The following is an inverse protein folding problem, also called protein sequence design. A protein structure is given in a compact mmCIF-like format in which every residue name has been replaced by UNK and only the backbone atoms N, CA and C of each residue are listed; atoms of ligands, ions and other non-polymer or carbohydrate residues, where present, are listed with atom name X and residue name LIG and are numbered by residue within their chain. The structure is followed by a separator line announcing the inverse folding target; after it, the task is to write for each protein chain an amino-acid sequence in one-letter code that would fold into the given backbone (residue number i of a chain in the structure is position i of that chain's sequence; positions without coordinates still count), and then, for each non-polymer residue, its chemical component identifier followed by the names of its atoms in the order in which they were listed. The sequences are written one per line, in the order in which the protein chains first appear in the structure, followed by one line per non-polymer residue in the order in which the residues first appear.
data_IF_412594454470
#
_entry.id   IF_412594454470
#
_cell.length_a   1.000
_cell.length_b   1.000
_cell.length_c   1.000
_cell.angle_alpha   90.00
_cell.angle_beta   90.00
_cell.angle_gamma   90.00
#
_symmetry.space_group_name_H-M   'P 1'
#
loop_
_entity.id
_entity.type
_entity.pdbx_description
1 polymer ?
#
# COMPACT_ATOMS: atom_id res chain seq x y z
N UNK A 1 -37.64 14.50 9.67
CA UNK A 1 -37.81 13.25 9.79
C UNK A 1 -37.33 12.77 8.76
N UNK A 2 -36.17 11.73 8.79
CA UNK A 2 -35.53 11.20 7.50
C UNK A 2 -35.47 9.88 8.07
N UNK A 3 -36.16 9.00 7.12
CA UNK A 3 -36.30 7.53 7.11
C UNK A 3 -35.10 6.33 7.44
N UNK A 4 -35.51 5.31 8.05
CA UNK A 4 -34.54 4.72 8.14
C UNK A 4 -34.31 3.52 7.34
N UNK A 5 -35.09 3.48 6.08
CA UNK A 5 -35.17 2.44 5.17
C UNK A 5 -33.77 2.32 4.27
N UNK A 6 -33.11 3.37 4.22
CA UNK A 6 -32.00 3.29 3.07
C UNK A 6 -30.63 3.18 3.48
N UNK A 7 -30.89 2.73 4.91
CA UNK A 7 -29.82 2.11 5.36
C UNK A 7 -29.36 0.03 5.53
N UNK A 8 -30.55 -0.05 5.21
CA UNK A 8 -30.73 -1.81 5.25
C UNK A 8 -30.67 -2.12 3.64
N UNK A 9 -30.54 -1.18 2.55
CA UNK A 9 -30.34 -1.90 1.47
C UNK A 9 -28.92 -2.14 0.61
N UNK A 10 -27.75 -1.56 1.57
CA UNK A 10 -26.56 -1.07 1.11
C UNK A 10 -25.83 -2.44 1.72
N UNK A 11 -26.20 -3.15 2.96
CA UNK A 11 -25.75 -4.63 3.41
C UNK A 11 -26.44 -6.09 2.42
N UNK A 12 -26.71 -5.29 1.46
CA UNK A 12 -27.03 -6.68 0.37
C UNK A 12 -26.34 -7.18 -0.55
N UNK A 13 -25.49 -8.36 0.59
CA UNK A 13 -24.30 -9.59 0.11
C UNK A 13 -24.00 -8.85 -1.68
N UNK A 14 -22.55 -7.79 -0.95
CA UNK A 14 -21.16 -8.74 -1.75
C UNK A 14 -20.89 -10.15 -1.03
N UNK A 15 -21.55 -10.58 -0.95
CA UNK A 15 -20.99 -12.26 -0.93
C UNK A 15 -19.87 -12.24 -2.11
N UNK A 16 -19.01 -11.72 -1.42
CA UNK A 16 -17.67 -12.44 -2.27
C UNK A 16 -17.97 -13.96 -1.64
N UNK A 17 -18.09 -14.52 -2.79
CA UNK A 17 -18.18 -16.14 -2.80
C UNK A 17 -16.52 -16.02 -2.55
N UNK A 18 -15.95 -16.26 -1.12
CA UNK A 18 -14.41 -16.83 -1.02
C UNK A 18 -15.00 -18.04 -1.47
N UNK A 19 -14.35 -18.21 -3.10
CA UNK A 19 -14.53 -19.65 -3.58
C UNK A 19 -13.57 -20.54 -2.40
N UNK A 20 -14.73 -21.28 -2.05
CA UNK A 20 -14.23 -22.15 -0.92
C UNK A 20 -12.58 -22.85 -1.35
N UNK A 21 -11.27 -22.26 -0.94
CA UNK A 21 -10.08 -22.32 -1.74
C UNK A 21 -9.91 -24.02 -0.82
N UNK A 22 -10.05 -25.10 -2.10
CA UNK A 22 -9.58 -26.21 -2.21
C UNK A 22 -8.41 -26.45 -1.56
N UNK A 23 -7.27 -25.60 -0.65
CA UNK A 23 -6.26 -25.70 0.11
C UNK A 23 -6.46 -24.92 1.31
N UNK A 24 -6.15 -25.59 2.48
CA UNK A 24 -6.41 -25.20 3.56
C UNK A 24 -6.27 -24.05 4.06
N UNK A 25 -6.59 -23.39 5.26
CA UNK A 25 -6.17 -22.53 5.77
C UNK A 25 -4.98 -22.08 7.03
N UNK A 26 -4.34 -23.12 6.71
CA UNK A 26 -3.23 -23.22 7.93
C UNK A 26 -2.44 -24.54 6.98
N UNK A 27 -1.14 -24.52 7.74
CA UNK A 27 -0.05 -25.61 6.88
C UNK A 27 1.20 -25.54 7.53
N UNK A 28 1.89 -26.50 7.15
CA UNK A 28 3.31 -26.87 7.87
C UNK A 28 4.24 -26.80 6.70
N UNK A 29 5.12 -26.19 6.80
CA UNK A 29 6.26 -26.20 6.33
C UNK A 29 7.46 -26.91 6.90
N UNK A 30 8.05 -27.48 6.57
CA UNK A 30 9.92 -27.80 7.17
C UNK A 30 10.93 -28.47 6.28
N UNK A 31 12.00 -28.10 6.73
CA UNK A 31 12.99 -28.34 6.19
C UNK A 31 14.03 -29.22 7.16
N UNK A 32 14.48 -29.96 6.63
CA UNK A 32 15.42 -31.33 7.40
C UNK A 32 16.93 -30.92 7.33
N UNK A 33 17.97 -30.49 8.20
CA UNK A 33 19.14 -30.10 7.88
C UNK A 33 19.91 -31.34 8.91
N UNK A 34 20.40 -32.52 7.57
CA UNK A 34 21.30 -33.47 7.75
C UNK A 34 22.56 -33.73 8.11
N UNK A 35 23.30 -34.36 8.85
CA UNK A 35 24.53 -33.56 9.61
C UNK A 35 24.79 -31.96 9.53
N UNK A 36 23.80 -31.59 10.44
CA UNK A 36 24.24 -30.15 10.52
C UNK A 36 25.56 -29.44 10.98
N UNK A 37 26.21 -30.30 11.76
CA UNK A 37 27.60 -29.73 11.70
C UNK A 37 28.27 -29.75 10.84
N UNK A 38 28.63 -30.77 9.66
CA UNK A 38 29.05 -30.38 8.19
C UNK A 38 28.62 -29.66 7.59
N UNK A 39 27.15 -29.07 7.38
CA UNK A 39 26.43 -28.20 7.57
C UNK A 39 27.06 -27.01 7.36
N UNK A 40 27.51 -26.66 8.83
CA UNK A 40 27.60 -25.25 9.42
C UNK A 40 29.43 -25.32 9.29
N UNK A 41 29.95 -26.34 9.07
CA UNK A 41 31.48 -25.96 8.73
C UNK A 41 32.01 -25.88 7.30
N UNK A 42 31.14 -26.63 6.23
CA UNK A 42 31.69 -26.73 5.13
C UNK A 42 30.39 -25.45 4.34
N UNK A 43 29.56 -25.41 4.19
CA UNK A 43 28.68 -23.87 3.68
C UNK A 43 29.52 -22.95 3.91
N UNK A 44 29.73 -22.27 2.74
CA UNK A 44 30.27 -20.60 2.82
C UNK A 44 29.23 -20.08 3.16
N UNK A 45 29.84 -18.34 3.55
CA UNK A 45 29.04 -18.03 3.83
C UNK A 45 27.91 -16.97 3.01
N UNK A 46 26.83 -16.94 2.70
CA UNK A 46 25.85 -16.87 1.38
C UNK A 46 26.51 -17.54 0.82
N UNK A 47 26.44 -19.06 0.65
CA UNK A 47 26.72 -19.99 0.06
C UNK A 47 24.72 -20.34 -0.27
N UNK A 48 24.67 -21.42 -1.39
CA UNK A 48 23.39 -21.57 -2.04
C UNK A 48 22.44 -22.37 -0.67
N UNK A 49 21.02 -21.54 -0.69
CA UNK A 49 20.19 -22.11 0.55
C UNK A 49 19.64 -22.92 0.23
N UNK A 50 19.63 -24.09 1.40
CA UNK A 50 18.57 -25.45 1.23
C UNK A 50 17.27 -25.01 1.41
N UNK A 51 16.53 -25.37 0.66
CA UNK A 51 14.89 -25.38 0.62
C UNK A 51 14.04 -25.92 0.80
N UNK A 52 13.04 -26.53 1.96
CA UNK A 52 12.09 -26.97 1.91
C UNK A 52 10.83 -27.35 0.33
N UNK A 53 10.19 -28.54 0.32
CA UNK A 53 9.18 -28.72 -0.08
C UNK A 53 8.18 -27.40 -0.35
N UNK A 54 7.75 -27.06 -1.40
CA UNK A 54 6.19 -25.99 -1.27
C UNK A 54 5.33 -26.92 -1.04
N UNK A 55 4.58 -25.85 0.13
CA UNK A 55 3.02 -26.69 0.53
C UNK A 55 2.50 -25.07 -0.18
N UNK A 56 0.87 -25.69 -0.36
CA UNK A 56 -0.14 -24.93 -0.89
C UNK A 56 -1.18 -24.44 -0.16
N UNK A 57 -0.75 -23.20 0.46
CA UNK A 57 -1.63 -22.81 1.57
C UNK A 57 -2.44 -21.52 1.07
N UNK A 58 -4.09 -21.75 1.11
CA UNK A 58 -4.63 -20.83 0.39
C UNK A 58 -4.43 -20.41 -1.19
N UNK A 59 -3.88 -21.68 -1.22
CA UNK A 59 -3.38 -21.33 -2.77
C UNK A 59 -2.10 -21.02 -2.99
N UNK A 60 -1.38 -19.93 -1.69
CA UNK A 60 -0.26 -19.87 -2.53
C UNK A 60 0.87 -20.20 -1.71
N UNK A 61 1.67 -20.75 -2.54
CA UNK A 61 2.95 -21.60 -2.61
C UNK A 61 4.18 -20.98 -1.41
N UNK A 62 4.36 -22.13 -0.07
CA UNK A 62 4.99 -21.71 0.67
C UNK A 62 6.44 -22.02 0.48
N UNK A 63 7.70 -21.51 0.86
CA UNK A 63 9.00 -22.09 1.30
C UNK A 63 9.65 -22.24 2.15
N UNK A 64 10.52 -22.87 3.01
CA UNK A 64 11.39 -22.51 3.91
C UNK A 64 12.85 -22.60 3.31
N UNK A 65 13.78 -21.38 3.49
CA UNK A 65 14.89 -21.16 3.14
C UNK A 65 15.76 -21.61 4.48
N UNK A 66 17.29 -22.19 4.28
CA UNK A 66 18.17 -21.77 5.03
C UNK A 66 18.95 -21.87 4.52
N UNK A 67 20.36 -20.99 5.39
CA UNK A 67 21.84 -20.38 4.54
C UNK A 67 22.09 -20.28 5.86
N UNK A 68 23.45 -20.40 5.80
CA UNK A 68 24.67 -19.40 6.60
C UNK A 68 24.92 -18.31 6.20
N UNK A 69 24.90 -17.04 7.34
CA UNK A 69 25.23 -15.87 7.09
C UNK A 69 26.53 -15.47 8.27
N UNK A 70 26.86 -14.02 8.05
CA UNK A 70 27.82 -13.60 9.41
C UNK A 70 27.06 -12.39 9.90
N UNK A 71 27.53 -12.54 11.42
CA UNK A 71 27.26 -11.19 12.07
C UNK A 71 28.61 -10.22 11.71
N UNK A 72 28.10 -8.81 11.51
CA UNK A 72 29.45 -8.22 11.82
C UNK A 72 30.75 -8.44 12.75
N UNK A 73 30.66 -9.07 13.87
CA UNK A 73 31.48 -9.98 14.96
C UNK A 73 32.30 -11.13 14.18
N UNK A 74 31.81 -11.09 13.01
CA UNK A 74 32.48 -12.60 12.12
C UNK A 74 31.94 -13.92 12.81
N UNK A 75 31.12 -13.73 13.73
CA UNK A 75 29.49 -15.13 13.92
C UNK A 75 29.19 -15.59 12.66
N UNK A 76 29.08 -17.20 12.79
CA UNK A 76 28.37 -17.48 11.75
C UNK A 76 26.81 -17.50 12.39
N UNK A 77 25.51 -16.96 11.52
CA UNK A 77 24.42 -17.61 12.13
C UNK A 77 23.92 -18.21 10.85
N UNK A 78 22.65 -19.18 11.51
CA UNK A 78 21.64 -20.22 10.61
C UNK A 78 20.54 -19.04 10.11
N UNK A 79 20.50 -18.44 9.01
CA UNK A 79 19.30 -17.30 8.38
C UNK A 79 18.50 -18.02 7.68
N UNK A 80 17.35 -17.97 8.39
CA UNK A 80 16.31 -18.17 7.80
C UNK A 80 15.16 -17.63 7.66
N UNK A 81 14.77 -18.08 6.21
CA UNK A 81 13.61 -17.11 5.58
C UNK A 81 12.31 -18.04 4.90
N UNK A 82 11.44 -17.63 5.29
CA UNK A 82 10.14 -18.03 4.26
C UNK A 82 9.64 -16.69 2.90
N UNK A 83 9.78 -17.91 2.03
CA UNK A 83 9.68 -17.37 0.40
C UNK A 83 8.34 -17.31 -0.01
N UNK A 84 7.78 -17.21 -0.93
CA UNK A 84 6.45 -17.24 -1.14
C UNK A 84 6.72 -17.38 -2.67
N UNK A 85 6.54 -18.52 -3.64
CA UNK A 85 6.89 -19.08 -4.91
C UNK A 85 5.35 -18.58 -5.54
N UNK A 86 5.47 -17.41 -6.02
CA UNK A 86 4.37 -17.09 -6.88
C UNK A 86 4.73 -16.29 -8.17
N UNK A 87 4.44 -16.92 -9.25
CA UNK A 87 4.54 -16.08 -10.57
C UNK A 87 3.51 -15.14 -10.72
N UNK A 88 2.23 -14.87 -9.91
CA UNK A 88 0.99 -13.82 -10.80
C UNK A 88 1.18 -13.18 -9.77
N UNK A 89 0.51 -11.37 -10.43
CA UNK A 89 1.55 -10.46 -10.16
C UNK A 89 0.68 -9.47 -9.37
N UNK A 90 0.06 -9.99 -8.57
CA UNK A 90 -0.97 -8.94 -7.80
C UNK A 90 -1.48 -9.86 -6.59
N UNK A 91 -0.92 -10.43 -5.69
CA UNK A 91 -1.53 -10.78 -4.53
C UNK A 91 -1.10 -10.52 -3.35
N UNK A 92 -2.04 -9.95 -1.92
CA UNK A 92 -1.41 -10.05 -0.70
C UNK A 92 -1.96 -11.13 -0.06
N UNK A 93 -1.71 -11.10 1.54
CA UNK A 93 -2.01 -12.57 2.63
C UNK A 93 -1.54 -11.63 3.43
N UNK A 94 -2.36 -11.48 4.58
CA UNK A 94 -1.96 -11.37 6.15
C UNK A 94 -1.76 -12.90 6.73
N UNK A 95 -0.79 -13.17 6.99
CA UNK A 95 -0.50 -14.77 7.48
C UNK A 95 0.41 -14.31 8.98
N UNK A 96 0.02 -15.48 9.93
CA UNK A 96 0.64 -15.52 11.07
C UNK A 96 1.42 -16.88 11.17
N UNK A 97 2.90 -16.44 11.89
CA UNK A 97 4.12 -17.55 11.02
C UNK A 97 4.82 -18.14 12.69
N UNK A 98 4.61 -19.14 13.18
CA UNK A 98 5.23 -19.60 14.29
C UNK A 98 6.22 -20.22 13.63
N UNK A 99 7.74 -20.00 13.83
CA UNK A 99 8.66 -21.01 13.42
C UNK A 99 9.05 -21.81 14.88
N UNK A 100 9.66 -22.82 14.04
CA UNK A 100 10.36 -23.84 15.62
C UNK A 100 11.49 -24.49 14.38
N UNK A 101 12.84 -24.76 15.90
CA UNK A 101 13.50 -25.41 15.74
C UNK A 101 13.18 -26.34 16.69
N UNK A 102 13.54 -27.85 16.37
CA UNK A 102 14.02 -29.02 16.67
C UNK A 102 14.64 -29.98 16.81
N UNK A 103 15.95 -30.49 17.52
CA UNK A 103 16.51 -31.21 17.55
C UNK A 103 16.54 -32.30 18.79
N UNK A 104 16.40 -33.74 18.22
CA UNK A 104 16.65 -34.80 18.80
C UNK A 104 14.50 -34.42 19.59
N UNK A 105 14.73 -34.48 21.42
CA UNK A 105 13.21 -34.50 22.04
C UNK A 105 13.10 -32.65 22.11
N UNK A 106 13.86 -31.85 21.55
CA UNK A 106 14.05 -30.44 22.29
C UNK A 106 13.33 -29.29 20.93
N UNK A 107 12.34 -29.14 21.66
CA UNK A 107 12.12 -28.09 20.26
C UNK A 107 12.01 -26.34 20.82
N UNK A 108 12.33 -25.57 20.22
CA UNK A 108 12.40 -24.25 21.08
C UNK A 108 11.86 -23.48 19.75
N UNK A 109 10.60 -22.57 20.12
CA UNK A 109 9.34 -22.23 19.19
C UNK A 109 9.21 -20.43 19.09
N UNK A 110 8.69 -19.90 17.99
CA UNK A 110 9.00 -18.49 18.05
C UNK A 110 8.09 -17.51 17.46
N UNK A 111 7.34 -16.98 17.70
CA UNK A 111 5.95 -16.53 16.82
C UNK A 111 6.38 -15.20 16.38
N UNK A 112 6.05 -14.97 14.75
CA UNK A 112 6.22 -13.88 14.23
C UNK A 112 4.90 -13.49 13.29
N UNK A 113 4.39 -12.22 13.32
CA UNK A 113 3.18 -12.10 12.65
C UNK A 113 3.91 -11.33 11.73
N UNK A 114 3.08 -11.09 10.33
CA UNK A 114 3.67 -10.58 8.87
C UNK A 114 2.66 -10.36 7.99
N UNK A 115 2.88 -9.33 7.24
CA UNK A 115 1.95 -8.86 6.01
C UNK A 115 2.60 -9.55 5.22
N UNK A 116 2.44 -10.56 4.17
CA UNK A 116 3.15 -10.67 3.02
C UNK A 116 1.77 -10.35 1.37
N UNK A 117 3.18 -9.76 1.07
CA UNK A 117 2.82 -8.96 -0.46
C UNK A 117 3.78 -9.21 -1.24
N UNK A 118 3.64 -8.86 -2.63
CA UNK A 118 4.39 -9.02 -4.05
C UNK A 118 5.18 -8.41 -3.34
N UNK A 119 5.53 -6.89 -2.78
CA UNK A 119 6.93 -6.20 -2.41
C UNK A 119 7.25 -6.92 -1.26
N UNK A 120 6.95 -7.55 -0.48
CA UNK A 120 7.09 -7.67 1.14
C UNK A 120 6.68 -9.53 1.15
N UNK A 121 7.64 -10.49 0.34
CA UNK A 121 7.87 -11.59 0.21
C UNK A 121 8.51 -12.72 1.13
N UNK A 122 8.82 -11.89 2.38
CA UNK A 122 9.89 -12.33 3.15
C UNK A 122 9.83 -11.94 4.86
N UNK A 123 9.75 -13.28 5.48
CA UNK A 123 10.07 -13.17 7.15
C UNK A 123 11.13 -13.48 7.28
N UNK A 124 12.01 -13.11 8.07
CA UNK A 124 13.32 -14.06 8.33
C UNK A 124 13.98 -13.77 9.74
N UNK A 125 14.35 -15.01 10.27
CA UNK A 125 14.60 -15.28 11.22
C UNK A 125 16.24 -15.61 11.48
N UNK A 126 16.77 -15.48 12.74
CA UNK A 126 18.36 -15.78 12.77
C UNK A 126 18.62 -15.91 13.87
N UNK A 127 19.44 -17.68 13.42
CA UNK A 127 20.08 -17.84 15.32
C UNK A 127 21.25 -18.33 14.81
N UNK A 128 22.28 -17.99 16.35
CA UNK A 128 23.73 -18.98 16.30
C UNK A 128 23.73 -19.98 16.14
N UNK A 129 24.77 -20.23 15.48
CA UNK A 129 25.32 -21.28 15.14
C UNK A 129 25.39 -22.35 16.06
N UNK A 130 27.05 -21.79 17.17
CA UNK A 130 26.99 -22.75 18.28
C UNK A 130 26.51 -22.79 19.40
N UNK A 131 25.32 -22.02 19.40
CA UNK A 131 23.77 -22.74 20.04
C UNK A 131 23.35 -23.50 20.04
N UNK A 132 23.08 -23.91 18.65
CA UNK A 132 22.34 -24.89 17.28
C UNK A 132 23.46 -26.00 18.04
N UNK A 133 24.75 -25.86 17.37
CA UNK A 133 25.57 -27.31 17.25
C UNK A 133 25.94 -27.93 19.17
N UNK A 134 25.48 -26.65 20.12
CA UNK A 134 25.36 -27.43 21.29
C UNK A 134 23.96 -27.97 21.82
N UNK A 135 23.50 -26.82 21.30
CA UNK A 135 21.46 -27.97 21.47
C UNK A 135 22.05 -29.54 20.71
N UNK A 136 22.29 -29.73 19.45
CA UNK A 136 22.80 -30.93 18.68
C UNK A 136 23.41 -32.04 19.60
N UNK A 137 24.60 -31.40 20.27
CA UNK A 137 25.42 -32.35 20.97
C UNK A 137 24.86 -32.64 22.09
N UNK A 138 24.11 -31.78 22.78
CA UNK A 138 23.58 -31.97 23.99
C UNK A 138 22.01 -33.32 24.07
N UNK A 139 21.32 -33.46 22.64
CA UNK A 139 20.15 -34.07 22.39
C UNK A 139 20.88 -35.52 21.62
N UNK A 140 22.41 -35.71 21.54
CA UNK A 140 23.01 -36.67 20.70
C UNK A 140 22.43 -37.09 19.22
N UNK A 141 22.24 -35.66 18.65
CA UNK A 141 21.40 -35.48 17.30
C UNK A 141 22.26 -34.15 16.09
N UNK A 142 22.75 -34.97 15.23
CA UNK A 142 23.14 -34.09 14.34
C UNK A 142 21.87 -33.78 13.16
N UNK A 143 21.04 -33.85 13.39
CA UNK A 143 19.39 -33.51 13.15
C UNK A 143 18.92 -32.34 13.13
N UNK A 144 18.97 -31.49 12.32
CA UNK A 144 18.26 -30.13 12.72
C UNK A 144 17.32 -29.59 11.95
N UNK A 145 16.11 -29.72 12.38
CA UNK A 145 14.46 -29.67 11.58
C UNK A 145 13.62 -28.26 11.97
N UNK A 146 14.48 -27.34 11.13
CA UNK A 146 13.12 -26.19 10.75
C UNK A 146 12.46 -26.31 10.35
N UNK A 147 11.13 -25.62 11.55
CA UNK A 147 9.84 -25.84 10.47
C UNK A 147 8.97 -24.54 11.09
N UNK A 148 8.03 -24.19 10.19
CA UNK A 148 6.86 -23.41 10.17
C UNK A 148 5.39 -23.62 9.88
N UNK A 149 4.69 -23.19 10.91
CA UNK A 149 3.37 -23.46 11.17
C UNK A 149 2.73 -21.88 10.81
N UNK A 150 2.20 -22.30 9.47
CA UNK A 150 1.84 -20.43 8.94
C UNK A 150 -0.08 -20.87 8.76
N UNK A 151 -0.23 -19.65 9.27
CA UNK A 151 -1.88 -19.63 9.10
C UNK A 151 -2.28 -18.48 8.81
N UNK A 152 -2.80 -18.66 7.11
CA UNK A 152 -2.69 -17.58 6.50
C UNK A 152 -4.39 -17.28 6.13
N UNK A 153 -4.32 -16.11 5.84
CA UNK A 153 -5.45 -15.46 5.81
C UNK A 153 -5.99 -15.21 4.31
N UNK A 154 -7.27 -15.85 3.82
CA UNK A 154 -7.79 -15.72 2.61
C UNK A 154 -7.14 -14.33 1.71
N UNK A 155 -6.28 -14.80 0.68
CA UNK A 155 -5.21 -13.98 0.31
C UNK A 155 -6.44 -12.48 -0.43
N UNK A 156 -6.37 -11.12 -0.01
CA UNK A 156 -6.98 -10.14 -0.52
C UNK A 156 -6.13 -10.01 -1.60
N UNK A 157 -7.60 -9.24 -3.00
CA UNK A 157 -6.95 -9.45 -4.20
C UNK A 157 -7.39 -10.93 -4.80
N UNK A 158 -7.77 -11.06 -5.48
CA UNK A 158 -8.26 -12.23 -6.37
C UNK A 158 -6.66 -12.17 -7.21
N UNK A 159 -6.76 -14.10 -7.23
CA UNK A 159 -6.04 -13.95 -8.57
C UNK A 159 -6.76 -13.66 -9.39
N UNK A 160 -7.01 -12.61 -9.58
CA UNK A 160 -7.60 -12.42 -11.28
C UNK A 160 -7.34 -12.97 -12.28
N UNK A 161 -8.32 -13.70 -13.12
CA UNK A 161 -8.07 -14.08 -14.86
C UNK A 161 -7.53 -12.75 -15.25
N UNK A 162 -6.29 -12.92 -15.93
CA UNK A 162 -5.47 -12.34 -16.86
C UNK A 162 -6.51 -11.06 -17.33
N UNK A 163 -7.42 -11.33 -17.65
CA UNK A 163 -8.53 -10.84 -18.70
C UNK A 163 -9.17 -10.16 -17.90
N UNK A 164 -9.19 -9.61 -16.58
CA UNK A 164 -9.56 -8.79 -16.06
C UNK A 164 -8.10 -7.75 -15.69
N UNK A 165 -7.09 -7.77 -16.24
CA UNK A 165 -6.20 -6.90 -16.15
C UNK A 165 -6.04 -5.54 -16.94
N UNK A 166 -6.05 -4.79 -16.56
CA UNK A 166 -5.83 -3.23 -17.01
C UNK A 166 -4.36 -3.13 -17.23
N UNK A 167 -3.53 -3.12 -18.15
CA UNK A 167 -2.32 -2.75 -18.26
C UNK A 167 -2.11 -1.52 -18.66
N UNK A 168 -1.57 -0.69 -18.12
CA UNK A 168 -1.29 0.75 -18.00
C UNK A 168 -0.29 0.59 -18.29
N UNK A 169 0.33 1.73 -19.50
CA UNK A 169 1.96 1.68 -19.94
C UNK A 169 2.50 3.09 -19.79
N UNK A 170 3.47 3.54 -19.06
CA UNK A 170 4.04 4.59 -19.47
C UNK A 170 4.47 4.89 -20.90
N UNK A 171 4.66 6.11 -21.34
CA UNK A 171 4.74 6.86 -22.78
C UNK A 171 6.06 6.82 -22.83
N UNK A 172 7.10 6.52 -23.32
CA UNK A 172 8.48 6.45 -23.70
C UNK A 172 8.55 5.63 -25.10
N UNK A 173 8.93 6.80 -26.15
CA UNK A 173 9.24 6.63 -27.35
C UNK A 173 10.53 5.40 -27.49
N UNK A 174 11.08 5.54 -26.67
CA UNK A 174 12.63 4.68 -26.85
C UNK A 174 12.80 3.36 -26.16
N UNK A 175 12.25 3.50 -24.78
CA UNK A 175 12.04 2.27 -24.12
C UNK A 175 11.21 1.19 -23.98
N UNK A 176 11.51 0.33 -23.40
CA UNK A 176 10.31 -0.63 -23.47
C UNK A 176 9.67 -0.13 -21.73
N UNK A 177 8.53 0.68 -21.64
CA UNK A 177 8.00 1.25 -21.22
C UNK A 177 7.36 0.93 -19.62
N UNK A 178 7.97 1.18 -18.62
CA UNK A 178 7.21 0.66 -17.48
C UNK A 178 5.81 0.01 -17.41
N UNK A 179 5.24 -0.97 -17.19
CA UNK A 179 3.87 -1.78 -17.39
C UNK A 179 3.32 -2.13 -16.16
N UNK A 180 2.37 -1.76 -15.47
CA UNK A 180 1.34 -1.91 -14.03
C UNK A 180 -0.06 -2.08 -14.76
N UNK A 181 -0.19 -3.65 -14.22
CA UNK A 181 -1.10 -4.57 -14.50
C UNK A 181 -2.16 -4.04 -12.95
N UNK A 182 -3.07 -3.53 -13.50
CA UNK A 182 -4.35 -3.07 -12.51
C UNK A 182 -5.58 -3.85 -12.50
N UNK A 183 -6.22 -3.94 -11.95
CA UNK A 183 -7.64 -4.94 -11.46
C UNK A 183 -8.79 -4.00 -12.40
N UNK A 184 -8.99 -4.92 -13.27
CA UNK A 184 -10.47 -3.33 -14.37
C UNK A 184 -11.85 -3.49 -13.17
N UNK A 185 -12.28 -4.52 -12.91
CA UNK A 185 -13.15 -4.29 -11.63
C UNK A 185 -13.13 -3.48 -10.32
N UNK A 186 -11.42 -4.04 -9.90
CA UNK A 186 -11.60 -2.66 -8.79
C UNK A 186 -11.78 -1.27 -9.15
N UNK A 187 -11.34 -0.77 -10.46
CA UNK A 187 -11.07 0.50 -10.78
C UNK A 187 -12.36 0.74 -11.25
N UNK A 188 -13.51 -0.12 -11.72
CA UNK A 188 -14.97 -0.07 -11.89
C UNK A 188 -15.53 0.32 -11.08
N UNK A 189 -15.35 -0.45 -9.87
CA UNK A 189 -16.45 -0.58 -8.48
C UNK A 189 -16.13 0.95 -7.92
N UNK A 190 -14.85 1.49 -8.11
CA UNK A 190 -14.13 2.79 -7.40
C UNK A 190 -14.26 3.88 -8.43
N UNK A 191 -14.77 4.03 -9.52
CA UNK A 191 -14.90 5.30 -10.36
C UNK A 191 -15.87 5.11 -11.65
N UNK A 192 -16.93 5.28 -11.69
CA UNK A 192 -17.69 5.21 -12.45
C UNK A 192 -17.10 5.77 -13.92
N UNK A 193 -16.12 6.42 -14.23
CA UNK A 193 -15.34 6.40 -15.44
C UNK A 193 -14.60 5.19 -16.45
N UNK A 194 -13.95 4.55 -14.79
CA UNK A 194 -13.39 3.17 -15.14
C UNK A 194 -14.65 2.29 -15.44
N UNK A 195 -15.44 2.38 -14.70
CA UNK A 195 -16.58 1.24 -14.80
C UNK A 195 -17.60 1.61 -16.40
N UNK A 196 -17.41 2.74 -17.11
CA UNK A 196 -18.18 3.65 -18.03
C UNK A 196 -17.03 2.90 -19.37
N UNK A 197 -16.00 3.20 -18.89
CA UNK A 197 -14.86 2.94 -20.35
C UNK A 197 -14.72 1.10 -19.90
N UNK A 198 -14.56 0.17 -19.48
CA UNK A 198 -14.37 -1.14 -19.54
C UNK A 198 -15.40 -1.87 -19.36
N UNK A 199 -16.94 -1.63 -19.13
CA UNK A 199 -17.96 -2.21 -18.82
C UNK A 199 -19.16 -1.57 -19.91
N UNK A 200 -18.85 -0.33 -20.07
CA UNK A 200 -20.00 0.14 -20.44
C UNK A 200 -20.46 -0.20 -21.97
N UNK A 201 -22.01 -0.21 -22.33
CA UNK A 201 -22.95 -0.67 -22.71
C UNK A 201 -22.68 -0.36 -24.35
N UNK A 202 -22.24 0.83 -24.92
CA UNK A 202 -22.27 1.40 -25.98
C UNK A 202 -21.14 0.55 -26.96
N UNK A 203 -20.00 -0.55 -26.32
CA UNK A 203 -19.23 -1.20 -27.43
C UNK A 203 -20.02 -2.86 -27.40
N UNK A 204 -21.27 -2.76 -27.30
CA UNK A 204 -21.82 -4.21 -27.32
C UNK A 204 -22.21 -4.59 -28.96
N UNK A 205 -22.32 -3.95 -29.97
CA UNK A 205 -22.89 -4.07 -31.38
C UNK A 205 -22.04 -4.17 -32.09
N UNK A 206 -20.42 -4.45 -31.66
CA UNK A 206 -19.40 -4.48 -32.78
C UNK A 206 -18.69 -6.30 -32.69
N UNK A 207 -19.31 -7.52 -32.16
CA UNK A 207 -18.74 -8.82 -32.56
C UNK A 207 -19.27 -10.00 -32.69
N UNK A 208 -20.58 -10.21 -32.97
CA UNK A 208 -20.79 -11.59 -33.31
C UNK A 208 -19.72 -12.40 -33.88
N UNK A 209 -19.28 -13.26 -32.60
CA UNK A 209 -18.60 -14.48 -32.64
C UNK A 209 -17.64 -14.54 -33.41
N UNK A 210 -16.18 -14.92 -33.24
CA UNK A 210 -15.09 -15.54 -33.31
C UNK A 210 -14.32 -15.73 -32.30
N UNK A 211 -13.52 -16.93 -31.18
CA UNK A 211 -13.03 -17.20 -30.90
C UNK A 211 -11.83 -15.86 -30.21
N UNK A 212 -12.25 -15.43 -28.91
CA UNK A 212 -11.81 -13.90 -28.56
C UNK A 212 -10.16 -14.64 -28.11
N UNK A 213 -9.12 -14.41 -29.05
CA UNK A 213 -7.59 -14.09 -28.54
C UNK A 213 -7.88 -13.17 -27.24
N UNK A 214 -8.04 -13.21 -26.47
CA UNK A 214 -8.07 -12.01 -25.22
C UNK A 214 -6.66 -11.19 -24.99
N UNK A 215 -6.50 -10.45 -25.69
CA UNK A 215 -5.59 -9.27 -25.89
C UNK A 215 -5.75 -8.57 -24.64
N UNK A 216 -4.44 -7.90 -23.48
CA UNK A 216 -5.07 -7.04 -22.81
C UNK A 216 -5.50 -5.82 -23.02
N UNK A 217 -6.59 -4.55 -22.58
CA UNK A 217 -6.57 -3.34 -22.79
C UNK A 217 -5.42 -2.80 -22.23
N UNK A 218 -4.74 -1.87 -23.36
CA UNK A 218 -3.82 -1.05 -22.77
C UNK A 218 -4.13 -0.17 -22.65
N UNK A 219 -3.76 0.77 -21.61
CA UNK A 219 -4.09 2.48 -21.26
C UNK A 219 -2.96 3.24 -21.09
N UNK A 220 -2.20 4.15 -22.18
CA UNK A 220 -1.47 5.21 -21.95
C UNK A 220 -1.36 5.96 -21.11
N UNK A 221 -0.70 6.70 -20.09
CA UNK A 221 -0.80 7.82 -19.15
C UNK A 221 0.33 8.99 -20.07
N UNK A 222 -0.24 9.97 -19.71
CA UNK A 222 1.12 11.09 -20.36
C UNK A 222 0.39 12.55 -19.68
N UNK A 223 1.45 12.71 -18.97
CA UNK A 223 3.05 12.95 -19.39
C UNK A 223 3.42 11.45 -18.76
N UNK A 224 5.04 10.77 -18.65
CA UNK A 224 5.26 10.09 -18.19
C UNK A 224 5.38 10.03 -16.85
N UNK A 225 4.94 10.98 -16.42
CA UNK A 225 5.21 11.08 -14.43
C UNK A 225 4.23 10.93 -13.81
N UNK A 226 2.58 10.84 -15.00
CA UNK A 226 1.61 10.49 -14.55
C UNK A 226 1.50 9.20 -13.93
N UNK A 227 2.92 7.94 -14.19
CA UNK A 227 2.51 6.82 -14.13
C UNK A 227 2.73 6.17 -12.49
N UNK A 228 3.30 7.36 -11.87
CA UNK A 228 3.96 7.54 -10.59
C UNK A 228 2.51 7.58 -9.80
N UNK A 229 2.07 8.61 -9.98
CA UNK A 229 0.61 9.16 -9.43
C UNK A 229 -0.64 8.51 -9.67
N UNK A 230 -0.33 7.47 -10.54
CA UNK A 230 -1.76 6.79 -10.87
C UNK A 230 -1.38 5.41 -10.08
N UNK A 231 0.16 5.08 -10.03
CA UNK A 231 -0.18 4.04 -9.15
C UNK A 231 0.00 4.06 -7.21
N UNK A 232 0.28 5.39 -7.31
CA UNK A 232 -0.37 5.95 -5.71
C UNK A 232 -1.57 6.09 -5.54
N UNK A 233 -2.27 6.37 -6.22
CA UNK A 233 -3.99 6.35 -6.99
C UNK A 233 -4.24 5.14 -6.09
N UNK A 234 -4.21 4.01 -7.11
CA UNK A 234 -4.17 2.80 -6.72
C UNK A 234 -3.60 2.07 -5.74
N UNK A 235 -2.84 2.41 -5.16
CA UNK A 235 -2.16 2.01 -4.23
C UNK A 235 -3.07 2.46 -2.51
N UNK A 236 -3.83 3.63 -2.86
CA UNK A 236 -4.72 4.10 -1.96
C UNK A 236 -6.08 3.30 -1.67
N UNK A 237 -6.17 3.16 -2.99
CA UNK A 237 -7.90 2.35 -3.04
C UNK A 237 -7.45 1.14 -2.54
N UNK A 238 -6.55 -0.12 -3.23
CA UNK A 238 -6.39 -1.01 -2.42
C UNK A 238 -6.39 -1.14 -0.86
N UNK A 239 -5.78 -0.27 -0.48
CA UNK A 239 -5.86 0.14 1.34
C UNK A 239 -6.94 0.83 1.87
N UNK A 240 -8.03 0.75 1.06
CA UNK A 240 -9.24 1.10 1.51
C UNK A 240 -9.93 -0.24 1.61
N UNK A 241 -10.18 -1.00 0.76
CA UNK A 241 -10.46 -2.30 1.18
C UNK A 241 -10.14 -3.03 1.87
N UNK A 242 -8.73 -2.67 2.01
CA UNK A 242 -8.28 -3.63 3.33
C UNK A 242 -8.99 -3.11 4.15
N UNK A 243 -8.86 -1.50 5.04
CA UNK A 243 -9.29 -1.00 5.98
C UNK A 243 -10.65 -1.57 6.62
N UNK A 244 -12.02 -2.24 5.19
CA UNK A 244 -13.05 -2.60 5.93
C UNK A 244 -12.72 -3.70 6.37
N UNK A 245 -12.13 -4.90 6.08
CA UNK A 245 -10.98 -6.08 6.78
C UNK A 245 -10.82 -6.10 8.23
N UNK A 246 -10.41 -4.82 8.83
CA UNK A 246 -10.36 -5.02 10.77
C UNK A 246 -9.28 -4.18 10.80
N UNK A 247 -8.12 -3.83 10.17
CA UNK A 247 -6.21 -3.67 9.96
C UNK A 247 -6.17 -2.05 10.49
N UNK A 248 -7.36 -1.41 11.57
CA UNK A 248 -7.49 0.06 11.45
C UNK A 248 -6.09 0.95 11.82
N UNK A 249 -5.30 0.18 12.78
CA UNK A 249 -3.69 0.93 13.37
C UNK A 249 -2.83 0.65 12.88
N UNK A 250 -2.68 -0.28 11.66
CA UNK A 250 -1.16 -0.27 11.29
C UNK A 250 -1.34 0.35 9.92
N UNK A 251 -2.53 0.78 9.82
CA UNK A 251 -2.85 1.51 7.55
C UNK A 251 -2.53 2.85 8.52
N UNK A 252 -2.92 3.62 9.45
CA UNK A 252 -2.88 5.16 9.33
C UNK A 252 -1.17 5.66 9.01
N UNK A 253 -0.40 4.73 9.61
CA UNK A 253 1.16 5.03 9.05
C UNK A 253 1.72 4.91 7.71
N UNK A 254 1.00 3.73 7.14
CA UNK A 254 1.18 3.25 5.76
C UNK A 254 0.44 4.43 4.56
N UNK A 255 -0.86 4.73 5.10
CA UNK A 255 -1.41 6.34 4.16
C UNK A 255 -0.73 6.92 4.03
N UNK A 256 0.16 7.44 4.96
CA UNK A 256 0.89 8.62 5.39
C UNK A 256 2.29 8.70 4.43
N UNK A 257 2.69 7.20 4.19
CA UNK A 257 3.90 6.81 3.04
C UNK A 257 3.19 6.83 1.97
N UNK A 258 2.09 7.03 1.39
CA UNK A 258 1.75 6.81 0.03
C UNK A 258 0.99 7.89 -0.22
N UNK A 259 0.07 9.16 0.44
CA UNK A 259 -0.35 9.91 0.66
C UNK A 259 0.75 11.24 1.32
N UNK A 260 1.79 12.00 0.37
CA UNK A 260 2.18 13.12 1.57
C UNK A 260 2.33 14.52 0.65
N UNK A 261 3.16 15.29 1.16
CA UNK A 261 3.01 16.88 0.37
C UNK A 261 3.34 16.78 -0.56
N UNK A 262 3.99 16.37 -1.34
CA UNK A 262 4.81 16.88 -2.53
C UNK A 262 3.83 16.19 -3.72
N UNK A 263 3.21 14.81 -3.15
CA UNK A 263 2.07 14.10 -4.29
C UNK A 263 0.61 14.47 -4.16
N UNK A 264 0.46 14.39 -3.44
CA UNK A 264 -0.94 14.93 -2.77
C UNK A 264 -1.75 15.48 -3.82
N UNK A 265 -1.44 16.58 -4.59
CA UNK A 265 -1.74 17.55 -5.86
C UNK A 265 -2.15 16.76 -6.62
N UNK A 266 -1.04 15.89 -7.09
CA UNK A 266 -1.14 15.13 -8.12
C UNK A 266 -2.10 13.66 -8.16
N UNK A 267 -1.69 13.26 -7.11
CA UNK A 267 -2.66 12.12 -6.86
C UNK A 267 -4.38 12.39 -6.71
N UNK A 268 -4.78 13.48 -5.94
CA UNK A 268 -6.05 14.69 -6.51
C UNK A 268 -6.78 14.67 -7.56
N UNK A 269 -5.58 15.54 -8.48
CA UNK A 269 -6.11 15.81 -9.91
C UNK A 269 -6.54 14.38 -10.21
N UNK A 270 -5.52 13.38 -10.23
CA UNK A 270 -5.92 12.23 -11.06
C UNK A 270 -7.08 11.36 -10.55
N UNK A 271 -7.31 11.64 -8.98
CA UNK A 271 -8.62 10.80 -8.67
C UNK A 271 -9.61 11.66 -9.03
N UNK A 272 -9.73 13.07 -9.39
CA UNK A 272 -10.72 14.16 -9.54
C UNK A 272 -10.96 13.27 -11.33
N UNK A 273 -9.68 13.63 -12.14
CA UNK A 273 -10.00 13.15 -13.64
C UNK A 273 -10.42 11.69 -13.91
N UNK A 274 -10.20 10.44 -13.18
CA UNK A 274 -11.01 9.33 -13.26
C UNK A 274 -11.91 9.36 -12.26
N UNK A 275 -12.78 10.15 -11.90
CA UNK A 275 -13.53 10.09 -11.00
C UNK A 275 -13.76 9.04 -9.49
N UNK A 276 -12.59 8.99 -8.97
CA UNK A 276 -12.19 8.11 -8.03
C UNK A 276 -12.27 9.07 -6.67
N UNK A 277 -13.44 9.28 -5.93
CA UNK A 277 -14.45 9.85 -4.81
C UNK A 277 -13.74 9.56 -3.81
N UNK A 278 -13.40 8.23 -3.59
CA UNK A 278 -12.21 7.21 -1.70
C UNK A 278 -10.97 8.28 -2.37
N UNK A 279 -10.54 7.90 -3.00
CA UNK A 279 -9.13 8.66 -3.00
C UNK A 279 -9.48 10.20 -2.96
N UNK A 280 -10.07 10.82 -3.50
CA UNK A 280 -10.67 12.13 -3.01
C UNK A 280 -10.88 12.34 -1.91
N UNK A 281 -11.41 11.44 -1.31
CA UNK A 281 -11.72 12.06 0.70
C UNK A 281 -10.78 11.51 1.32
N UNK A 282 -9.86 10.41 0.86
CA UNK A 282 -8.56 10.58 1.10
C UNK A 282 -7.56 11.50 1.46
N UNK A 283 -7.70 12.13 0.25
CA UNK A 283 -6.60 13.22 -0.17
C UNK A 283 -7.27 14.20 0.85
N UNK A 284 -8.68 14.76 0.77
CA UNK A 284 -9.23 15.78 1.32
C UNK A 284 -9.05 15.53 2.82
N UNK A 285 -8.59 14.32 3.70
CA UNK A 285 -8.93 14.28 5.20
C UNK A 285 -7.19 14.42 5.01
N UNK A 286 -6.39 14.20 4.08
CA UNK A 286 -4.88 14.27 4.59
C UNK A 286 -4.71 15.94 4.09
N UNK A 287 -5.08 16.87 3.45
CA UNK A 287 -5.37 17.92 3.45
C UNK A 287 -5.59 18.62 4.80
N UNK A 288 -6.69 18.36 5.71
CA UNK A 288 -7.30 18.79 6.56
C UNK A 288 -6.16 18.96 7.67
N UNK A 289 -5.88 17.82 7.53
CA UNK A 289 -5.11 16.77 9.37
C UNK A 289 -3.61 16.46 9.31
N UNK A 290 -3.50 16.66 7.84
CA UNK A 290 -1.60 16.33 7.36
C UNK A 290 -0.83 17.78 8.32
N UNK A 291 0.63 17.36 7.86
CA UNK A 291 1.61 18.61 8.23
C UNK A 291 1.96 19.37 7.48
N UNK A 292 0.79 19.50 6.11
CA UNK A 292 1.22 20.27 5.29
C UNK A 292 0.96 21.86 6.03
N UNK A 293 1.72 23.07 5.27
CA UNK A 293 1.51 24.24 5.38
C UNK A 293 -0.27 24.16 5.18
N UNK A 294 -0.80 24.75 5.95
CA UNK A 294 -2.22 25.26 5.74
C UNK A 294 -2.26 26.22 4.54
N UNK A 295 -2.01 27.33 4.10
CA UNK A 295 -2.14 28.18 3.18
C UNK A 295 -1.77 26.59 2.27
N UNK A 296 -1.08 26.10 1.88
CA UNK A 296 -0.67 25.19 0.89
C UNK A 296 -1.87 24.47 0.59
N UNK A 297 -2.44 23.83 1.96
CA UNK A 297 -3.31 22.89 1.44
C UNK A 297 -4.99 23.50 1.47
N UNK A 298 -4.89 24.61 1.84
CA UNK A 298 -6.05 25.89 1.25
C UNK A 298 -6.47 25.79 -0.66
N UNK A 299 -4.88 25.86 -1.46
CA UNK A 299 -4.11 26.24 -1.88
C UNK A 299 -4.83 25.08 -3.20
N UNK A 300 -4.23 23.94 -2.85
CA UNK A 300 -5.02 23.08 -3.70
C UNK A 300 -6.71 22.29 -3.05
N UNK A 301 -6.90 22.49 -2.20
CA UNK A 301 -8.44 22.23 -1.60
C UNK A 301 -9.44 23.25 -2.75
N UNK A 302 -8.59 24.56 -3.08
CA UNK A 302 -9.50 25.64 -4.01
C UNK A 302 -9.46 25.14 -5.13
N UNK A 303 -8.63 24.86 -5.41
CA UNK A 303 -8.01 24.48 -7.46
C UNK A 303 -8.61 23.43 -7.44
N UNK A 304 -8.94 22.27 -6.63
CA UNK A 304 -9.68 21.44 -7.01
C UNK A 304 -11.31 21.26 -6.52
N UNK A 305 -11.51 22.91 -6.32
CA UNK A 305 -13.14 22.77 -6.17
C UNK A 305 -13.33 21.65 -4.64
N UNK A 306 -13.07 21.65 -4.03
CA UNK A 306 -13.24 20.32 -2.48
C UNK A 306 -13.72 22.07 -1.64
N UNK A 307 -15.34 22.21 -1.74
CA UNK A 307 -15.74 23.30 -0.85
C UNK A 307 -15.81 23.00 0.70
N UNK A 308 -16.05 21.80 1.23
CA UNK A 308 -16.09 21.84 2.55
C UNK A 308 -14.57 21.62 3.12
N UNK A 309 -13.53 20.95 2.42
CA UNK A 309 -11.95 20.97 3.03
C UNK A 309 -11.56 22.29 2.67
N UNK A 310 -12.08 23.04 1.91
CA UNK A 310 -11.35 24.47 1.62
C UNK A 310 -11.79 25.20 3.14
N UNK A 311 -13.17 25.11 3.58
CA UNK A 311 -13.80 26.02 4.86
C UNK A 311 -13.26 25.55 5.92
N UNK A 312 -13.24 24.25 6.09
CA UNK A 312 -12.36 23.97 7.00
C UNK A 312 -10.81 24.16 7.43
N UNK A 313 -10.32 24.35 6.39
CA UNK A 313 -8.90 24.32 6.71
C UNK A 313 -8.61 25.83 6.93
N UNK A 314 -9.32 26.54 5.57
CA UNK A 314 -9.57 27.96 6.40
C UNK A 314 -9.64 28.41 7.92
N UNK A 315 -11.17 27.67 8.61
CA UNK A 315 -11.53 27.96 9.68
C UNK A 315 -10.67 27.40 11.40
N UNK A 316 -9.54 26.76 10.69
CA UNK A 316 -8.64 25.83 11.28
C UNK A 316 -7.17 26.66 11.22
N UNK A 317 -6.95 27.88 10.12
CA UNK A 317 -6.05 28.73 10.90
C UNK A 317 -6.07 29.90 11.58
N UNK A 318 -4.87 29.67 12.48
CA UNK A 318 -4.69 30.38 13.38
C UNK A 318 -3.58 31.68 13.24
N UNK A 319 -3.29 32.57 14.25
CA UNK A 319 -2.61 33.51 13.71
C UNK A 319 -0.96 33.32 13.35
N UNK A 320 -0.57 32.20 14.14
CA UNK A 320 0.83 31.58 13.59
C UNK A 320 1.05 31.30 12.23
N UNK A 321 -0.16 30.71 11.64
CA UNK A 321 -0.36 30.56 9.82
C UNK A 321 0.07 31.74 9.70
N UNK A 322 0.18 32.59 9.82
CA UNK A 322 -0.05 34.38 9.08
C UNK A 322 1.37 34.97 9.90
N UNK A 323 1.95 35.01 10.91
CA UNK A 323 3.28 35.21 11.77
C UNK A 323 4.06 35.20 12.02
N UNK A 324 4.43 33.92 11.74
CA UNK A 324 5.61 32.58 11.70
C UNK A 324 6.79 33.20 10.54
N UNK A 325 7.44 34.18 10.83
CA UNK A 325 8.31 34.73 10.06
C UNK A 325 9.41 33.69 9.43
N UNK A 326 9.28 32.91 9.67
CA UNK A 326 9.82 31.56 9.16
C UNK A 326 9.51 31.20 8.07
N UNK A 327 7.96 31.22 7.66
CA UNK A 327 7.18 30.81 6.80
C UNK A 327 6.97 31.94 6.12
N UNK A 328 7.76 33.34 5.84
CA UNK A 328 7.13 34.32 5.07
C UNK A 328 7.25 34.32 3.67
N UNK A 329 8.08 33.69 3.24
CA UNK A 329 8.34 33.81 2.14
C UNK A 329 8.27 32.67 1.45
N UNK A 330 7.27 31.88 1.94
CA UNK A 330 6.63 30.33 1.42
C UNK A 330 5.25 31.26 1.41
N UNK A 331 4.34 31.98 2.64
CA UNK A 331 3.57 32.49 2.48
C UNK A 331 3.17 33.17 1.67
N UNK A 332 4.47 34.14 1.29
CA UNK A 332 4.45 35.06 0.49
C UNK A 332 3.42 34.61 -0.82
N UNK A 333 4.67 33.70 -1.44
CA UNK A 333 4.97 32.12 -2.88
C UNK A 333 3.68 31.90 -3.02
N UNK A 334 3.03 31.61 -2.01
CA UNK A 334 1.38 30.62 -2.04
C UNK A 334 0.56 31.81 -2.39
N UNK A 335 0.60 32.71 -1.51
CA UNK A 335 -0.42 34.11 -2.01
C UNK A 335 -0.59 34.34 -3.50
N UNK A 336 0.56 34.70 -3.90
CA UNK A 336 0.64 34.70 -5.15
C UNK A 336 0.38 34.04 -6.04
N UNK A 337 0.27 32.40 -5.79
CA UNK A 337 -0.15 31.36 -6.40
C UNK A 337 -1.94 31.54 -6.49
N UNK A 338 -2.35 31.95 -5.75
CA UNK A 338 -3.56 31.89 -5.41
C UNK A 338 -4.08 32.93 -6.57
N UNK A 339 -5.48 33.05 -6.97
CA UNK A 339 -6.13 33.54 -8.06
C UNK A 339 -7.28 34.44 -6.87
N UNK A 340 -7.49 35.82 -7.92
CA UNK A 340 -7.77 37.26 -6.49
C UNK A 340 -9.08 36.51 -5.82
N UNK A 341 -10.11 35.70 -6.23
CA UNK A 341 -10.98 35.16 -5.61
C UNK A 341 -10.21 34.29 -4.07
N UNK A 342 -9.65 33.12 -4.14
CA UNK A 342 -9.08 32.63 -2.80
C UNK A 342 -8.44 33.53 -2.39
N UNK A 343 -7.39 34.70 -2.79
CA UNK A 343 -6.97 35.34 -2.02
C UNK A 343 -8.10 36.13 -0.94
N UNK A 344 -8.91 36.84 -1.48
CA UNK A 344 -9.86 37.75 -0.78
C UNK A 344 -10.26 36.92 0.13
N UNK A 345 -10.37 35.24 0.22
CA UNK A 345 -10.52 33.96 1.14
C UNK A 345 -10.12 34.18 2.58
N UNK A 346 -8.63 34.16 2.25
CA UNK A 346 -7.19 33.89 3.11
C UNK A 346 -7.34 35.74 3.84
N UNK A 347 -8.13 36.70 3.33
CA UNK A 347 -7.26 37.46 3.42
C UNK A 347 -8.62 38.04 4.80
N UNK A 348 -9.64 37.47 4.20
CA UNK A 348 -11.23 37.45 5.04
C UNK A 348 -10.84 37.02 6.56
N UNK A 349 -9.99 35.71 6.17
CA UNK A 349 -9.24 34.98 7.41
C UNK A 349 -8.61 35.89 8.21
N UNK A 350 -7.82 36.29 7.69
CA UNK A 350 -6.69 37.16 8.00
C UNK A 350 -7.28 38.10 8.87
N UNK A 351 -8.06 39.33 8.70
CA UNK A 351 -8.50 40.32 8.64
C UNK A 351 -9.76 39.98 10.15
N UNK A 352 -10.10 38.41 10.62
CA UNK A 352 -11.16 37.62 11.20
C UNK A 352 -10.09 37.59 12.61
N UNK A 353 -8.87 37.31 12.39
CA UNK A 353 -7.57 37.07 13.27
C UNK A 353 -6.74 38.15 13.96
N UNK A 354 -6.77 39.35 13.28
CA UNK A 354 -6.07 40.36 13.01
C UNK A 354 -6.96 41.61 12.51
N UNK A 355 -8.01 41.92 13.78
CA UNK A 355 -9.00 43.38 13.29
C UNK A 355 -8.79 44.21 13.21
N UNK A 356 -7.11 44.43 13.91
CA UNK A 356 -6.98 46.21 14.06
C UNK A 356 -5.73 46.23 12.88
N UNK A 357 -5.46 45.62 12.09
CA UNK A 357 -5.02 45.17 10.54
C UNK A 357 -6.28 46.37 9.56
N UNK A 358 -7.39 45.90 10.17
CA UNK A 358 -8.63 46.61 9.58
C UNK A 358 -8.88 47.79 9.28
N UNK A 359 -8.68 48.49 10.50
CA UNK A 359 -8.48 49.93 11.38
C UNK A 359 -7.73 50.84 9.91
N UNK A 360 -6.27 49.68 9.58
CA UNK A 360 -5.24 50.89 8.99
C UNK A 360 -5.42 50.79 7.50
N UNK A 361 -6.68 50.86 6.82
CA UNK A 361 -6.94 50.58 5.59
C UNK A 361 -6.00 51.26 4.83
N UNK A 362 -5.36 51.91 4.68
CA UNK A 362 -4.20 53.45 4.11
C UNK A 362 -3.04 53.12 3.15
N UNK A 363 -2.80 51.50 3.55
CA UNK A 363 -1.47 51.37 2.47
C UNK A 363 -1.45 49.74 2.66
N UNK A 364 -1.50 48.99 1.44
CA UNK A 364 -1.18 47.42 1.39
C UNK A 364 -1.02 47.19 2.21
N UNK A 365 -1.78 46.47 3.21
CA UNK A 365 -1.14 45.44 4.27
C UNK A 365 -0.43 44.15 3.87
N UNK A 366 1.12 44.54 3.85
CA UNK A 366 1.84 43.48 3.52
C UNK A 366 0.99 42.11 4.85
N UNK A 367 0.71 41.24 4.67
CA UNK A 367 0.46 40.33 5.47
C UNK A 367 1.39 40.17 6.30
N UNK A 368 2.74 40.46 6.31
CA UNK A 368 3.86 39.85 6.71
C UNK A 368 5.31 41.07 7.09
N UNK A 369 4.61 42.06 7.34
CA UNK A 369 5.47 43.10 7.52
C UNK A 369 4.58 43.56 9.29
#
# INVERSE_FOLDING_TARGET
MIKPFLLLSLCALIEIKFVSSKYPSNGRIELRLENFAQFADESPVGGRPKVSNVERIRGIGWQLKAWISQASNGRKLLSNRIVIGFSDLSWSCAAKISFSITVGKNAVTFNEEGLFSKTARMLEFVKDIEELLELCRSNRSDVLILSAEIFAEAASGQAFPFNDSLLVKQHQEDQLGKLISVNKKLLALHSPFFDKLLFGTDQATSSSGTSVTHKPDIVQLDPPSTMEHFQQMVAVLIIGDIILNGFRVFIKNFLQNIIFDQNVENVLRLADRFMVDEVIGKCSHFLMNGKMPKLRSFHIAFNHNLPITKISILNSMGREDFCDGKNFMEIHNEMNRLGEEAQAEVYARYYELFPEAKKNNSKKARICE
#
